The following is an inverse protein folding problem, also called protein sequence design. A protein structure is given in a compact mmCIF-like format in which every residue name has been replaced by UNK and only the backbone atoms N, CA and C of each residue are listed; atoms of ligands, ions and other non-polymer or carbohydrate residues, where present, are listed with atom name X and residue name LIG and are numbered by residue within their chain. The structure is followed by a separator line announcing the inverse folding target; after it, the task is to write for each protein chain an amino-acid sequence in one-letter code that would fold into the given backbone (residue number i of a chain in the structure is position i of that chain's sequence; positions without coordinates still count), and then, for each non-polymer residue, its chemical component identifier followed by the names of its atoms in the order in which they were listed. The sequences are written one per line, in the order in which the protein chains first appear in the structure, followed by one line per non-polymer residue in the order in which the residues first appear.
data_IF_328325093063
#
_entry.id   IF_328325093063
#
_cell.length_a   1.000
_cell.length_b   1.000
_cell.length_c   1.000
_cell.angle_alpha   90.00
_cell.angle_beta   90.00
_cell.angle_gamma   90.00
#
_symmetry.space_group_name_H-M   'P 1'
#
loop_
_entity.id
_entity.type
_entity.pdbx_description
1 polymer ?
#
# COMPACT_ATOMS: atom_id res chain seq x y z
N UNK A 1 -18.06 -4.84 -1.75
CA UNK A 1 -16.99 -5.22 -2.33
C UNK A 1 -16.76 -7.22 -1.78
N UNK A 2 -15.91 -7.64 -2.12
CA UNK A 2 -15.12 -9.04 -1.47
C UNK A 2 -13.64 -9.01 -1.67
N UNK A 3 -12.93 -8.18 -2.02
CA UNK A 3 -11.55 -7.70 -1.19
C UNK A 3 -10.94 -6.89 -0.29
N UNK A 4 -9.80 -6.73 0.42
CA UNK A 4 -9.56 -6.10 0.63
C UNK A 4 -8.17 -5.56 0.92
N UNK A 5 -7.73 -4.17 0.65
CA UNK A 5 -6.19 -4.19 0.75
C UNK A 5 -5.37 -3.04 1.39
N UNK A 6 -4.67 -2.86 1.47
CA UNK A 6 -3.80 -1.36 2.20
C UNK A 6 -2.93 -0.49 0.97
N UNK A 7 -3.18 0.74 0.78
CA UNK A 7 -2.19 1.71 -0.30
C UNK A 7 -1.68 1.97 0.54
N UNK A 8 -0.44 2.88 -0.26
CA UNK A 8 0.50 3.45 0.17
C UNK A 8 0.74 4.71 -0.31
N UNK A 9 1.20 5.93 0.14
CA UNK A 9 2.13 6.98 -0.33
C UNK A 9 3.13 6.51 -1.95
N UNK A 10 2.89 6.85 -3.31
CA UNK A 10 3.87 6.11 -4.35
C UNK A 10 5.06 6.03 -4.36
N UNK A 11 5.66 7.32 -3.86
CA UNK A 11 6.73 7.26 -3.49
C UNK A 11 8.10 6.27 -2.36
N UNK A 12 7.29 6.40 -1.41
CA UNK A 12 7.75 5.70 -0.46
C UNK A 12 7.35 4.36 -0.94
N UNK A 13 6.52 3.98 -1.52
CA UNK A 13 6.40 2.81 -1.99
C UNK A 13 7.01 1.77 -2.29
N UNK A 14 7.98 2.67 -3.33
CA UNK A 14 8.88 2.16 -4.40
C UNK A 14 9.84 2.58 -3.74
N UNK A 15 10.42 3.51 -3.08
CA UNK A 15 11.98 3.52 -2.20
C UNK A 15 11.80 2.08 -1.06
N UNK A 16 10.88 1.72 -0.63
CA UNK A 16 10.52 0.41 0.25
C UNK A 16 10.80 -0.79 -0.52
N UNK A 17 10.29 -0.93 -1.53
CA UNK A 17 10.68 -1.82 -2.98
C UNK A 17 11.72 -2.21 -2.87
N UNK A 18 12.55 -0.98 -3.52
CA UNK A 18 14.29 -0.89 -4.00
C UNK A 18 14.70 -1.14 -3.00
N UNK A 19 15.03 -0.54 -1.75
CA UNK A 19 15.46 -1.25 -0.33
C UNK A 19 15.12 -2.31 0.11
N UNK A 20 13.92 -2.95 -0.34
CA UNK A 20 13.57 -4.65 0.11
C UNK A 20 13.76 -5.41 -1.65
N UNK A 21 15.23 -5.53 -1.53
CA UNK A 21 16.32 -6.40 -2.78
C UNK A 21 15.19 -6.01 -3.64
N UNK A 22 15.20 -4.93 -4.64
CA UNK A 22 14.34 -4.59 -5.53
C UNK A 22 13.04 -5.40 -5.87
N UNK A 23 12.52 -5.60 -4.59
CA UNK A 23 10.74 -6.30 -4.98
C UNK A 23 10.75 -5.69 -6.11
N UNK A 24 9.35 -6.27 -6.59
CA UNK A 24 8.72 -5.90 -8.07
C UNK A 24 9.84 -5.39 -9.04
N UNK A 25 11.15 -6.19 -9.35
CA UNK A 25 11.95 -5.58 -10.51
C UNK A 25 12.05 -6.80 -11.43
N UNK A 26 11.90 -6.04 -12.84
CA UNK A 26 11.85 -7.09 -13.77
C UNK A 26 12.97 -7.71 -14.18
N UNK A 27 14.23 -7.35 -13.63
CA UNK A 27 15.24 -7.61 -14.28
C UNK A 27 16.02 -8.55 -13.87
N UNK A 28 16.91 -9.40 -14.33
CA UNK A 28 17.70 -10.29 -13.45
C UNK A 28 19.24 -9.64 -13.03
N UNK A 29 19.36 -9.21 -13.35
CA UNK A 29 20.50 -7.98 -12.52
C UNK A 29 19.77 -6.49 -11.99
N UNK A 30 20.65 -6.74 -10.72
CA UNK A 30 20.04 -5.11 -9.76
C UNK A 30 19.74 -4.03 -11.09
N UNK A 31 18.99 -3.33 -10.29
CA UNK A 31 18.18 -1.80 -11.24
C UNK A 31 19.76 -1.06 -10.80
N UNK A 32 20.15 -0.27 -11.99
CA UNK A 32 21.40 0.49 -11.85
C UNK A 32 21.54 2.12 -10.84
N UNK A 33 20.19 2.32 -10.41
CA UNK A 33 19.73 3.71 -9.73
C UNK A 33 18.15 3.11 -8.98
N UNK A 34 18.11 3.63 -8.36
CA UNK A 34 16.54 4.29 -7.63
C UNK A 34 15.61 4.91 -8.54
N UNK A 35 16.06 5.74 -9.98
CA UNK A 35 15.34 6.42 -10.54
C UNK A 35 15.16 5.56 -11.72
N UNK A 36 15.64 4.58 -11.90
CA UNK A 36 15.35 3.59 -13.46
C UNK A 36 14.28 2.70 -12.29
N UNK A 37 14.51 2.05 -11.10
CA UNK A 37 13.70 1.13 -10.61
C UNK A 37 12.27 2.33 -10.04
N UNK A 38 12.34 2.94 -10.27
CA UNK A 38 11.16 4.11 -10.01
C UNK A 38 10.23 4.44 -11.15
N UNK A 39 10.88 4.53 -12.15
CA UNK A 39 10.56 4.31 -13.28
C UNK A 39 9.75 3.13 -14.40
N UNK A 40 10.63 2.29 -13.79
CA UNK A 40 9.73 0.86 -13.66
C UNK A 40 8.30 0.66 -13.08
N UNK A 41 8.62 0.93 -11.83
CA UNK A 41 7.63 0.25 -11.09
C UNK A 41 6.46 1.92 -10.87
N UNK A 42 6.25 2.89 -11.83
CA UNK A 42 5.45 3.99 -11.18
C UNK A 42 3.98 3.27 -11.94
N UNK A 43 3.26 3.92 -11.03
CA UNK A 43 1.72 3.33 -11.31
C UNK A 43 1.57 1.43 -11.11
N UNK A 44 2.34 1.09 -10.49
CA UNK A 44 1.89 -0.39 -9.94
C UNK A 44 0.91 -0.54 -9.16
N UNK A 45 0.50 0.67 -8.09
CA UNK A 45 -0.84 0.15 -7.44
C UNK A 45 -1.76 0.55 -7.94
N UNK A 46 -1.87 0.89 -9.22
CA UNK A 46 -2.92 1.40 -10.21
C UNK A 46 -3.19 -0.26 -10.68
N UNK A 47 -2.04 -0.37 -11.72
CA UNK A 47 -1.98 -1.87 -12.12
C UNK A 47 -2.79 -2.99 -11.87
N UNK A 48 -2.13 -3.27 -10.44
CA UNK A 48 -2.37 -3.89 -9.63
C UNK A 48 -3.87 -4.32 -9.23
N UNK A 49 -4.68 -2.85 -9.15
CA UNK A 49 -5.86 -3.01 -9.38
C UNK A 49 -6.86 -3.67 -10.37
N UNK A 50 -6.45 -3.26 -11.42
CA UNK A 50 -6.90 -3.46 -12.61
C UNK A 50 -6.87 -3.97 -13.90
N UNK A 51 -5.42 -4.81 -13.75
CA UNK A 51 -4.94 -5.90 -14.82
C UNK A 51 -4.90 -7.31 -14.16
N UNK A 52 -5.80 -8.12 -15.31
CA UNK A 52 -5.84 -9.38 -14.89
C UNK A 52 -5.10 -10.25 -14.69
N UNK A 53 -2.93 -9.44 -14.32
CA UNK A 53 -1.94 -10.59 -14.32
C UNK A 53 -2.01 -10.45 -12.61
N UNK A 54 -2.35 -9.44 -11.86
CA UNK A 54 -2.73 -9.28 -10.64
C UNK A 54 -3.56 -10.62 -9.82
N UNK A 55 -4.61 -10.30 -10.61
CA UNK A 55 -5.83 -11.11 -10.26
C UNK A 55 -5.59 -13.27 -10.79
N UNK A 56 -4.02 -13.07 -11.89
CA UNK A 56 -3.34 -14.53 -11.83
C UNK A 56 -2.60 -14.95 -11.17
N UNK A 57 -2.28 -14.08 -9.85
CA UNK A 57 -1.16 -14.03 -9.63
C UNK A 57 0.16 -13.80 -9.70
N UNK A 58 0.51 -13.22 -10.75
CA UNK A 58 1.50 -12.32 -11.85
C UNK A 58 1.66 -10.98 -11.27
N UNK A 59 1.99 -11.22 -9.85
CA UNK A 59 2.37 -9.34 -9.63
C UNK A 59 3.18 -9.20 -10.32
N UNK A 60 3.99 -9.45 -9.95
CA UNK A 60 5.32 -8.70 -10.84
C UNK A 60 4.84 -8.51 -12.16
N UNK A 61 4.29 -9.10 -13.04
CA UNK A 61 3.60 -8.94 -14.66
C UNK A 61 2.46 -7.67 -14.29
N UNK A 62 1.97 -7.64 -13.63
CA UNK A 62 0.92 -6.23 -13.23
C UNK A 62 1.49 -5.46 -12.99
N UNK A 63 3.10 -5.32 -12.25
CA UNK A 63 3.34 -4.04 -11.72
C UNK A 63 4.74 -3.15 -12.78
N UNK A 64 5.53 -4.52 -13.52
CA UNK A 64 6.43 -4.45 -14.44
C UNK A 64 6.04 -4.43 -15.98
N UNK A 65 4.68 -3.17 -16.61
CA UNK A 65 4.25 -2.92 -17.69
C UNK A 65 4.39 -1.56 -18.09
N UNK A 66 3.96 -1.32 -18.86
CA UNK A 66 3.30 0.04 -19.46
C UNK A 66 2.57 0.89 -18.43
N UNK A 67 3.43 2.59 -18.55
CA UNK A 67 2.21 3.49 -17.37
C UNK A 67 0.32 3.04 -17.68
N UNK A 68 -0.03 3.01 -16.33
CA UNK A 68 -1.06 3.17 -16.73
C UNK A 68 -2.11 4.00 -17.30
N UNK A 69 -3.09 3.82 -18.35
CA UNK A 69 -3.90 5.05 -19.03
C UNK A 69 -4.44 5.36 -17.49
N UNK A 70 -5.03 6.90 -17.99
CA UNK A 70 -6.14 7.53 -17.69
C UNK A 70 -6.96 6.87 -17.63
N UNK A 71 -7.60 5.89 -18.37
CA UNK A 71 -9.12 4.76 -18.04
C UNK A 71 -8.57 3.75 -17.03
N UNK A 72 -7.57 3.48 -16.87
CA UNK A 72 -7.10 2.08 -15.67
C UNK A 72 -6.92 3.06 -14.57
N UNK A 73 -6.35 4.49 -14.40
CA UNK A 73 -6.49 5.18 -13.52
C UNK A 73 -8.19 5.60 -13.36
N UNK A 74 -8.78 5.58 -14.17
CA UNK A 74 -10.33 5.73 -13.52
C UNK A 74 -11.10 4.67 -13.17
N UNK A 75 -10.94 3.59 -13.84
CA UNK A 75 -10.99 2.61 -13.35
C UNK A 75 -10.66 1.87 -11.93
N UNK A 76 -9.90 1.90 -11.92
CA UNK A 76 -8.90 1.38 -10.40
C UNK A 76 -9.73 2.51 -9.19
N UNK A 77 -9.66 3.52 -9.62
CA UNK A 77 -10.77 4.47 -8.30
C UNK A 77 -12.16 3.75 -8.18
N UNK A 78 -12.95 3.30 -9.17
CA UNK A 78 -13.97 2.97 -9.39
C UNK A 78 -14.04 1.64 -8.49
N UNK A 79 -13.31 0.62 -8.88
CA UNK A 79 -13.06 -0.55 -8.27
C UNK A 79 -12.58 -0.87 -6.94
N UNK A 80 -11.50 0.47 -6.18
CA UNK A 80 -11.56 0.64 -5.07
C UNK A 80 -12.30 1.01 -3.89
N UNK A 81 -13.68 1.27 -4.69
CA UNK A 81 -14.94 1.57 -3.99
C UNK A 81 -15.94 0.90 -4.21
N UNK A 82 -16.19 0.18 -5.39
CA UNK A 82 -17.04 -0.43 -5.72
C UNK A 82 -16.59 -1.96 -4.83
N UNK A 83 -15.75 -2.82 -5.34
CA UNK A 83 -15.42 -3.81 -5.28
C UNK A 83 -14.40 -4.30 -4.34
N UNK A 84 -14.29 -3.25 -3.40
CA UNK A 84 -13.36 -3.69 -2.21
C UNK A 84 -14.07 -3.40 -1.05
N UNK A 85 -14.31 -3.93 -0.32
CA UNK A 85 -14.87 -3.64 0.97
C UNK A 85 -14.24 -3.10 2.10
N UNK A 86 -12.94 -3.05 2.16
CA UNK A 86 -12.08 -1.72 2.82
C UNK A 86 -10.82 -2.07 2.04
N UNK A 87 -10.44 -0.70 2.07
CA UNK A 87 -9.46 0.20 1.57
C UNK A 87 -8.67 1.09 2.69
N UNK A 88 -7.37 0.40 3.30
CA UNK A 88 -6.27 1.30 4.13
C UNK A 88 -5.57 2.11 3.54
N UNK A 89 -4.99 2.88 4.30
CA UNK A 89 -3.87 3.54 3.93
C UNK A 89 -2.79 3.24 4.79
N UNK A 90 -1.07 3.21 4.73
CA UNK A 90 -0.03 3.02 5.49
C UNK A 90 0.43 3.94 6.43
N UNK A 91 -0.06 5.10 5.53
CA UNK A 91 0.52 7.05 6.53
C UNK A 91 -0.57 6.82 7.71
N UNK A 92 -1.66 6.29 7.53
CA UNK A 92 -2.49 5.74 8.93
C UNK A 92 -3.01 4.23 9.33
N UNK A 93 -1.51 3.71 9.64
CA UNK A 93 -1.86 2.38 9.48
C UNK A 93 -2.47 2.06 10.74
N UNK A 94 -2.36 2.63 12.07
CA UNK A 94 -2.61 2.19 13.68
C UNK A 94 -4.70 2.34 13.32
N UNK A 95 -5.01 3.55 12.82
CA UNK A 95 -6.09 3.83 12.57
C UNK A 95 -7.02 2.96 11.49
N UNK A 96 -6.37 2.27 10.20
CA UNK A 96 -6.67 1.58 9.39
C UNK A 96 -6.73 0.05 9.75
N UNK A 97 -5.75 -0.85 10.54
CA UNK A 97 -5.77 -1.56 11.21
C UNK A 97 -7.30 -1.90 12.14
N UNK A 98 -7.69 -0.76 12.98
CA UNK A 98 -8.75 -0.23 13.70
C UNK A 98 -9.93 -0.52 13.16
N UNK A 99 -10.01 0.46 12.10
CA UNK A 99 -10.87 0.67 11.33
C UNK A 99 -11.45 -0.77 10.89
N UNK A 100 -10.94 -1.59 10.15
CA UNK A 100 -10.93 -2.85 9.94
C UNK A 100 -11.35 -3.92 10.75
N UNK A 101 -10.95 -4.06 11.85
CA UNK A 101 -11.40 -4.66 12.81
C UNK A 101 -12.92 -4.76 13.20
N UNK A 102 -13.32 -3.08 13.62
CA UNK A 102 -14.13 -2.66 13.93
C UNK A 102 -15.37 -3.25 12.75
N UNK A 103 -15.23 -2.83 11.43
CA UNK A 103 -15.69 -3.03 10.59
C UNK A 103 -16.49 -4.43 10.46
N UNK A 104 -15.25 -5.70 10.86
CA UNK A 104 -15.17 -6.86 10.68
C UNK A 104 -15.95 -7.70 12.22
N UNK A 105 -16.14 -6.90 13.07
CA UNK A 105 -16.63 -7.08 14.32
C UNK A 105 -15.85 -7.52 15.31
N UNK A 106 -14.44 -7.56 15.22
CA UNK A 106 -13.55 -7.18 16.21
C UNK A 106 -12.75 -6.22 17.04
N UNK A 107 -12.31 -6.34 18.19
CA UNK A 107 -11.83 -5.28 19.10
C UNK A 107 -10.46 -5.26 18.30
N UNK A 108 -10.22 -3.77 18.47
CA UNK A 108 -8.55 -3.12 17.95
C UNK A 108 -7.91 -3.45 19.58
N UNK A 109 -6.88 -4.07 19.27
CA UNK A 109 -5.80 -4.86 20.13
C UNK A 109 -4.80 -4.31 19.82
N UNK A 110 -4.11 -4.01 21.32
CA UNK A 110 -2.50 -3.39 21.09
C UNK A 110 -1.49 -4.49 20.91
N UNK A 111 -1.81 -5.51 20.22
CA UNK A 111 -0.94 -6.89 19.89
C UNK A 111 -0.89 -6.95 18.32
N UNK A 112 -2.01 -5.79 17.84
CA UNK A 112 -1.79 -5.82 16.41
C UNK A 112 -0.84 -4.82 15.98
N UNK A 113 -0.08 -4.09 16.70
CA UNK A 113 1.14 -2.94 16.52
C UNK A 113 2.04 -2.95 17.00
N UNK A 114 2.49 -4.45 18.21
CA UNK A 114 3.33 -4.64 18.36
C UNK A 114 4.83 -4.80 17.41
N UNK A 115 4.52 -5.42 16.39
CA UNK A 115 5.36 -6.23 15.30
C UNK A 115 5.32 -5.69 14.00
N UNK A 116 5.68 -4.44 13.64
CA UNK A 116 5.21 -3.68 12.50
C UNK A 116 6.40 -2.79 11.97
N UNK A 117 7.05 -3.13 10.94
CA UNK A 117 7.97 -2.36 10.08
C UNK A 117 7.37 -0.80 9.88
N UNK A 118 7.47 0.31 10.45
CA UNK A 118 7.07 1.39 10.61
C UNK A 118 7.82 1.79 9.70
N UNK A 119 7.49 3.31 8.69
CA UNK A 119 8.24 3.81 7.76
C UNK A 119 8.74 4.76 8.74
N UNK A 120 10.11 4.86 8.78
CA UNK A 120 10.41 5.28 9.35
C UNK A 120 9.58 6.99 10.10
N UNK A 121 9.36 7.17 11.28
CA UNK A 121 8.56 8.64 11.50
C UNK A 121 9.92 8.91 12.16
N UNK A 122 10.53 10.25 12.23
CA UNK A 122 11.15 10.88 12.56
C UNK A 122 10.85 10.45 14.14
N UNK A 123 11.99 9.64 15.19
CA UNK A 123 11.75 9.80 16.52
C UNK A 123 11.34 10.96 17.27
N UNK A 124 9.59 11.78 16.76
CA UNK A 124 9.32 12.50 17.68
C UNK A 124 8.57 12.00 18.85
N UNK A 125 9.48 11.60 19.84
CA UNK A 125 9.15 11.18 21.07
C UNK A 125 7.91 11.83 21.68
N UNK A 126 6.95 11.09 21.38
CA UNK A 126 5.41 11.43 21.55
C UNK A 126 5.85 11.04 23.26
N UNK A 127 5.63 12.54 24.06
CA UNK A 127 5.36 12.09 25.49
C UNK A 127 3.68 11.72 26.15
N UNK A 128 3.85 10.80 26.47
CA UNK A 128 2.69 10.76 27.37
C UNK A 128 1.71 11.47 27.32
N UNK A 129 0.76 11.89 26.50
CA UNK A 129 0.12 12.94 26.68
C UNK A 129 -1.20 11.69 26.33
N UNK A 130 -2.02 11.48 27.33
CA UNK A 130 -3.37 10.49 26.96
C UNK A 130 -3.98 11.40 26.44
N UNK A 131 -4.60 11.97 25.14
CA UNK A 131 -5.68 12.31 24.56
C UNK A 131 -5.93 11.65 22.80
N UNK A 132 -7.11 10.77 23.47
CA UNK A 132 -7.70 10.66 22.34
C UNK A 132 -8.20 11.72 21.06
N UNK A 133 -7.59 11.55 20.02
CA UNK A 133 -7.76 12.67 18.84
C UNK A 133 -9.63 12.19 18.38
N UNK A 134 -9.91 11.72 18.34
CA UNK A 134 -11.56 10.97 18.38
C UNK A 134 -12.23 10.68 19.43
N UNK A 135 -12.72 11.96 20.00
CA UNK A 135 -13.28 12.16 20.43
C UNK A 135 -14.24 13.88 20.36
N UNK A 136 -14.73 13.90 18.91
CA UNK A 136 -16.03 15.23 19.38
C UNK A 136 -16.86 14.73 17.86
#
# INVERSE_FOLDING_TARGET
GSAVTMLRFAEQRILSAFHDNHHDWPGISPPRSELEFATANAGCQVRMVVRSDAARGDFAGACMQDLPTEAEVALARTSLRRDFSFVGVLEEYDLSVCLFRVMFGGPCLPIMFSNVHKAGAASTTYSNTSATVYDT
#
